data_IF_595412903687
#
_entry.id   IF_595412903687
#
_cell.length_a   1.000
_cell.length_b   1.000
_cell.length_c   1.000
_cell.angle_alpha   90.00
_cell.angle_beta   90.00
_cell.angle_gamma   90.00
#
_symmetry.space_group_name_H-M   'P 1'
#
loop_
_entity.id
_entity.type
_entity.pdbx_description
1 polymer ?
#
# COMPACT_ATOMS: atom_id res chain seq x y z
N UNK A 1 -8.04 -7.97 31.77
CA UNK A 1 -7.52 -7.85 31.47
C UNK A 1 -7.40 -7.09 30.13
N UNK A 2 -6.66 -6.15 29.98
CA UNK A 2 -6.90 -4.95 28.88
C UNK A 2 -5.96 -5.26 27.56
N UNK A 3 -7.04 -6.35 26.96
CA UNK A 3 -6.20 -6.65 25.74
C UNK A 3 -5.36 -5.41 25.40
N UNK A 4 -4.40 -5.82 25.11
CA UNK A 4 -3.25 -4.93 24.39
C UNK A 4 -2.94 -4.82 22.53
N UNK A 5 -3.73 -4.40 21.98
CA UNK A 5 -3.76 -3.78 20.60
C UNK A 5 -2.91 -3.56 20.09
N UNK A 6 -2.36 -4.11 18.83
CA UNK A 6 -0.85 -4.63 18.14
C UNK A 6 -0.73 -3.18 17.22
N UNK A 7 -1.75 -2.25 17.25
CA UNK A 7 -1.74 -1.35 15.99
C UNK A 7 -0.63 -0.46 16.24
N UNK A 8 -0.01 0.02 17.03
CA UNK A 8 0.58 1.13 17.61
C UNK A 8 2.34 0.23 17.17
N UNK A 9 2.54 -1.00 17.38
CA UNK A 9 3.91 -2.03 16.76
C UNK A 9 3.49 -1.93 15.77
N UNK A 10 2.70 -1.89 14.95
CA UNK A 10 2.54 -2.57 13.54
C UNK A 10 2.57 -1.35 13.30
N UNK A 11 2.45 -0.37 13.58
CA UNK A 11 2.65 1.17 12.90
C UNK A 11 4.10 1.35 13.02
N UNK A 12 4.88 1.68 13.98
CA UNK A 12 5.63 1.89 14.14
C UNK A 12 7.00 0.57 13.19
N UNK A 13 6.67 -0.29 13.26
CA UNK A 13 7.21 -1.14 12.46
C UNK A 13 7.29 -0.97 10.69
N UNK A 14 6.40 0.00 10.57
CA UNK A 14 6.47 0.49 8.92
C UNK A 14 6.78 2.17 9.08
N UNK A 15 7.40 2.39 10.40
CA UNK A 15 7.94 3.96 10.05
C UNK A 15 7.38 4.84 9.90
N UNK A 16 5.62 4.43 10.59
CA UNK A 16 4.53 5.24 10.20
C UNK A 16 4.38 6.29 11.69
N UNK A 17 4.03 7.77 10.72
CA UNK A 17 3.21 8.71 12.29
C UNK A 17 1.89 8.04 12.59
N UNK A 18 1.10 8.89 13.31
CA UNK A 18 0.17 8.66 13.44
C UNK A 18 -1.07 9.17 12.61
N UNK A 19 -0.26 10.02 11.90
CA UNK A 19 -0.73 10.76 10.78
C UNK A 19 -0.42 10.44 9.23
N UNK A 20 0.50 9.73 9.34
CA UNK A 20 0.77 8.58 8.29
C UNK A 20 0.08 7.60 8.35
N UNK A 21 -0.48 6.47 9.44
CA UNK A 21 -1.66 5.85 9.16
C UNK A 21 -3.21 6.28 9.49
N UNK A 22 -3.21 7.60 9.64
CA UNK A 22 -4.74 8.33 9.62
C UNK A 22 -4.71 8.70 7.90
N UNK A 23 -3.81 9.18 7.37
CA UNK A 23 -3.78 8.99 5.71
C UNK A 23 -4.00 7.49 5.09
N UNK A 24 -3.48 6.43 5.61
CA UNK A 24 -3.46 4.88 4.92
C UNK A 24 -5.07 5.07 5.03
N UNK A 25 -5.31 5.06 5.88
CA UNK A 25 -6.99 3.83 6.73
C UNK A 25 -7.71 5.13 6.57
N UNK A 26 -7.63 6.62 5.76
CA UNK A 26 -8.53 7.13 5.27
C UNK A 26 -9.51 7.91 6.79
N UNK A 27 -8.86 8.12 7.53
CA UNK A 27 -9.20 8.29 9.05
C UNK A 27 -8.34 9.81 9.70
N UNK A 28 -8.59 10.15 11.30
CA UNK A 28 -7.85 11.47 11.38
C UNK A 28 -7.02 10.99 12.13
N UNK A 29 -5.76 11.63 12.60
CA UNK A 29 -4.91 11.47 13.61
C UNK A 29 -5.39 11.13 15.09
N UNK A 30 -6.31 11.89 15.16
CA UNK A 30 -7.39 11.51 16.62
C UNK A 30 -7.83 10.25 16.76
N UNK A 31 -8.53 9.76 15.81
CA UNK A 31 -9.36 8.06 15.48
C UNK A 31 -7.65 7.14 15.94
N UNK A 32 -6.30 7.27 15.07
CA UNK A 32 -5.82 6.90 15.17
C UNK A 32 -5.22 6.42 16.68
N UNK A 33 -4.83 7.75 17.37
CA UNK A 33 -4.52 7.75 18.63
C UNK A 33 -5.98 7.33 19.51
N UNK A 34 -6.83 7.03 19.54
CA UNK A 34 -7.79 6.66 20.71
C UNK A 34 -8.00 5.25 20.19
N UNK A 35 -7.94 4.58 18.51
CA UNK A 35 -7.41 3.14 18.75
C UNK A 35 -6.22 2.36 19.20
N UNK A 36 -5.31 3.30 19.31
CA UNK A 36 -4.06 3.02 19.90
C UNK A 36 -3.93 2.82 21.47
N UNK A 37 -5.11 3.63 21.84
CA UNK A 37 -5.29 3.82 23.60
C UNK A 37 -6.26 3.00 24.23
N UNK A 38 -6.99 3.45 23.71
CA UNK A 38 -8.29 2.43 24.16
C UNK A 38 -8.79 1.66 23.50
N UNK A 39 -8.20 0.41 22.27
CA UNK A 39 -8.63 -0.67 22.33
C UNK A 39 -10.17 -0.21 21.24
N UNK A 40 -10.94 0.76 20.92
CA UNK A 40 -11.77 0.82 20.15
C UNK A 40 -11.81 1.37 18.73
N UNK A 41 -11.75 0.08 18.11
CA UNK A 41 -11.22 0.16 16.90
C UNK A 41 -12.71 0.19 16.14
N UNK A 42 -13.23 0.79 15.33
CA UNK A 42 -14.52 0.76 14.16
C UNK A 42 -13.67 -0.47 12.99
N UNK A 43 -15.42 -1.15 12.84
CA UNK A 43 -15.03 -2.62 12.12
C UNK A 43 -14.18 -2.39 10.48
N UNK A 44 -14.59 -1.39 10.22
CA UNK A 44 -14.37 -0.76 8.61
C UNK A 44 -12.96 -0.26 8.51
N UNK A 45 -12.30 0.25 9.95
CA UNK A 45 -11.12 0.25 10.11
C UNK A 45 -10.30 -0.59 10.45
N UNK A 46 -10.59 -1.61 11.15
CA UNK A 46 -10.08 -2.76 11.13
C UNK A 46 -10.26 -3.79 10.33
N UNK A 47 -11.14 -3.90 9.57
CA UNK A 47 -10.94 -4.62 8.16
C UNK A 47 -9.62 -4.03 7.12
N UNK A 48 -9.42 -2.63 7.12
CA UNK A 48 -8.82 -1.63 6.43
C UNK A 48 -6.96 -1.51 6.93
N UNK A 49 -7.19 -2.27 8.50
CA UNK A 49 -5.39 -2.37 9.22
C UNK A 49 -5.60 -3.86 8.51
N UNK A 50 -6.33 -4.84 8.22
CA UNK A 50 -5.71 -6.27 7.83
C UNK A 50 -5.37 -6.42 7.05
N UNK A 51 -6.02 -5.33 5.89
CA UNK A 51 -5.40 -5.54 4.25
C UNK A 51 -4.34 -4.86 4.69
N UNK A 52 -3.91 -3.75 5.31
CA UNK A 52 -2.61 -2.73 5.11
C UNK A 52 -1.64 -3.97 5.40
N UNK A 53 -1.94 -4.05 7.23
CA UNK A 53 -0.97 -4.88 7.37
C UNK A 53 -0.60 -5.97 7.32
N UNK A 54 -1.40 -6.44 6.24
CA UNK A 54 -1.44 -8.21 5.46
C UNK A 54 -1.28 -8.88 6.97
N UNK A 55 -2.18 -8.62 8.11
CA UNK A 55 -2.01 -9.25 9.14
C UNK A 55 -3.85 -9.73 9.30
N UNK A 56 -4.30 -10.51 10.11
CA UNK A 56 -5.34 -11.08 10.77
C UNK A 56 -6.17 -9.97 11.84
N UNK A 57 -7.23 -9.83 11.85
CA UNK A 57 -8.33 -8.94 12.61
C UNK A 57 -7.59 -9.26 14.05
N UNK A 58 -7.75 -10.84 14.06
CA UNK A 58 -7.63 -11.20 15.50
C UNK A 58 -5.80 -11.08 16.29
N UNK A 59 -5.01 -11.03 15.14
CA UNK A 59 -3.48 -10.26 15.48
C UNK A 59 -3.63 -8.89 16.02
N UNK A 60 -4.62 -8.48 14.81
CA UNK A 60 -4.45 -6.67 15.23
C UNK A 60 -5.16 -6.38 16.84
N UNK A 61 -5.96 -7.21 17.09
CA UNK A 61 -6.59 -7.07 18.76
C UNK A 61 -6.25 -7.98 19.38
N UNK A 62 -4.49 -8.46 19.13
CA UNK A 62 -4.12 -8.89 20.14
C UNK A 62 -4.80 -10.29 20.72
N UNK A 63 -5.64 -11.01 20.29
CA UNK A 63 -5.91 -12.11 20.22
C UNK A 63 -5.83 -13.11 20.16
N UNK A 64 -4.29 -13.27 18.91
CA UNK A 64 -3.87 -14.24 18.39
C UNK A 64 -2.29 -13.25 18.26
N UNK A 65 -1.33 -14.66 18.65
CA UNK A 65 0.27 -14.19 17.93
C UNK A 65 0.63 -14.59 16.42
N UNK A 66 -0.41 -15.32 15.34
CA UNK A 66 -0.31 -15.43 14.39
C UNK A 66 -0.54 -14.38 13.52
N UNK A 67 0.48 -13.39 12.67
CA UNK A 67 0.14 -12.53 12.10
C UNK A 67 -0.86 -12.79 10.99
N UNK A 68 -1.02 -13.70 10.15
CA UNK A 68 -1.76 -14.65 8.96
C UNK A 68 -2.51 -15.92 9.38
N UNK A 69 -3.35 -15.96 8.62
CA UNK A 69 -3.80 -17.42 9.08
C UNK A 69 -2.83 -18.15 8.11
N UNK A 70 -3.74 -19.67 8.03
CA UNK A 70 -2.66 -20.44 6.67
C UNK A 70 -2.62 -20.12 5.28
N UNK A 71 -3.59 -19.77 4.70
CA UNK A 71 -3.94 -19.29 3.22
C UNK A 71 -3.27 -17.68 3.82
N UNK A 72 -3.07 -16.84 4.59
CA UNK A 72 -2.03 -15.71 4.18
C UNK A 72 -0.82 -16.29 4.12
N UNK A 73 -0.55 -17.31 5.26
CA UNK A 73 0.91 -17.67 4.93
C UNK A 73 1.46 -18.21 3.24
N UNK A 74 0.39 -18.99 3.24
CA UNK A 74 0.92 -19.57 1.53
C UNK A 74 1.11 -19.20 0.63
N UNK A 75 0.18 -17.36 0.81
CA UNK A 75 0.27 -16.50 -0.68
C UNK A 75 1.55 -16.19 -0.15
N UNK A 76 2.07 -15.54 0.85
CA UNK A 76 2.94 -15.05 1.19
C UNK A 76 4.46 -15.96 0.61
N UNK A 77 4.26 -17.04 0.88
CA UNK A 77 5.85 -17.79 0.98
C UNK A 77 5.52 -18.17 -0.85
N UNK A 78 4.28 -17.83 -1.09
CA UNK A 78 4.59 -17.94 -2.83
C UNK A 78 4.97 -16.93 -3.40
N UNK A 79 4.41 -15.69 -3.19
CA UNK A 79 5.36 -14.46 -3.69
C UNK A 79 6.20 -14.38 -3.39
N UNK A 80 7.35 -15.30 -1.82
CA UNK A 80 8.45 -14.50 -1.34
C UNK A 80 9.61 -15.63 -2.51
N UNK A 81 9.01 -16.81 -2.83
CA UNK A 81 9.44 -17.74 -4.05
C UNK A 81 9.28 -17.63 -5.54
N UNK A 82 8.69 -16.91 -5.55
CA UNK A 82 8.79 -15.96 -7.24
C UNK A 82 9.67 -15.18 -7.45
N UNK A 83 9.90 -14.42 -6.39
CA UNK A 83 11.26 -13.35 -6.38
C UNK A 83 12.39 -13.54 -5.68
N UNK A 84 11.96 -15.05 -5.16
CA UNK A 84 13.77 -15.27 -4.29
C UNK A 84 15.07 -15.53 -5.38
N UNK A 85 14.77 -15.48 -6.18
CA UNK A 85 16.37 -15.90 -7.37
C UNK A 85 16.50 -13.90 -7.19
N UNK A 86 15.97 -13.50 -7.46
CA UNK A 86 16.10 -11.71 -7.85
C UNK A 86 16.66 -11.23 -6.56
N UNK A 87 16.19 -11.80 -5.51
CA UNK A 87 16.54 -11.50 -4.25
C UNK A 87 18.09 -11.73 -4.06
N UNK A 88 18.53 -13.17 -4.27
CA UNK A 88 19.45 -14.01 -4.12
C UNK A 88 20.86 -12.95 -5.03
N UNK A 89 20.32 -13.08 -6.54
CA UNK A 89 21.34 -11.81 -6.94
C UNK A 89 21.43 -10.81 -6.18
N UNK A 90 20.76 -9.85 -5.79
CA UNK A 90 20.74 -8.74 -5.12
C UNK A 90 21.72 -8.88 -4.34
N UNK A 91 21.84 -9.84 -3.41
CA UNK A 91 22.33 -9.72 -1.97
C UNK A 91 24.47 -10.06 -2.75
N UNK A 92 24.09 -10.61 -3.84
CA UNK A 92 25.82 -11.19 -4.22
C UNK A 92 26.40 -9.58 -5.10
N UNK A 93 25.61 -8.69 -4.90
CA UNK A 93 25.83 -7.44 -5.83
C UNK A 93 26.66 -6.61 -4.92
N UNK A 94 27.87 -6.28 -5.79
CA UNK A 94 28.67 -5.45 -4.78
C UNK A 94 27.59 -4.14 -4.17
N UNK A 95 28.25 -3.54 -3.19
CA UNK A 95 27.34 -1.82 -2.90
C UNK A 95 27.06 -0.88 -4.25
N UNK A 96 27.97 -0.50 -4.75
CA UNK A 96 27.82 0.35 -5.90
C UNK A 96 26.79 -0.61 -7.05
N UNK A 97 26.85 -1.94 -7.53
CA UNK A 97 26.12 -2.42 -8.30
C UNK A 97 24.56 -2.37 -7.38
N UNK A 98 24.31 -2.74 -6.26
CA UNK A 98 23.04 -2.62 -5.90
C UNK A 98 22.81 -1.11 -6.38
N UNK A 99 23.37 -0.13 -5.76
CA UNK A 99 22.50 1.63 -5.75
C UNK A 99 22.56 1.47 -7.45
N UNK A 100 23.51 1.01 -8.13
CA UNK A 100 22.78 1.44 -9.98
C UNK A 100 21.48 0.26 -10.10
N UNK A 101 21.66 -0.47 -9.15
CA UNK A 101 20.23 -1.43 -9.81
C UNK A 101 19.09 -0.63 -9.60
N UNK A 102 19.17 -0.01 -7.93
CA UNK A 102 18.27 0.87 -7.55
C UNK A 102 17.93 2.04 -8.39
N UNK A 103 18.68 2.60 -8.88
CA UNK A 103 18.68 3.67 -10.00
C UNK A 103 17.95 3.05 -11.29
N UNK A 104 17.98 2.13 -11.62
CA UNK A 104 17.53 1.50 -12.79
C UNK A 104 15.78 1.81 -12.36
N UNK A 105 15.90 0.58 -11.28
CA UNK A 105 13.98 0.45 -11.01
C UNK A 105 13.79 1.99 -10.87
N UNK A 106 14.42 2.85 -10.25
CA UNK A 106 13.78 4.29 -10.04
C UNK A 106 13.56 4.70 -11.41
N UNK A 107 14.20 4.74 -12.60
CA UNK A 107 13.74 5.01 -13.96
C UNK A 107 12.97 4.59 -14.91
N UNK A 108 12.74 3.05 -14.29
CA UNK A 108 11.58 2.24 -15.31
C UNK A 108 10.33 2.44 -14.11
N UNK A 109 10.12 2.77 -12.88
CA UNK A 109 8.54 3.38 -12.96
C UNK A 109 8.63 4.67 -13.34
N UNK A 110 9.65 5.48 -13.42
CA UNK A 110 9.45 6.47 -13.76
C UNK A 110 8.64 6.70 -15.14
N UNK A 111 9.50 5.60 -15.85
CA UNK A 111 8.89 6.13 -17.11
C UNK A 111 7.08 4.88 -17.60
N UNK A 112 7.09 4.61 -16.79
CA UNK A 112 5.56 4.23 -16.27
C UNK A 112 4.54 5.15 -16.35
N UNK A 113 5.06 5.66 -14.86
CA UNK A 113 4.19 7.27 -14.98
C UNK A 113 4.20 7.87 -15.87
N UNK A 114 5.04 8.24 -16.80
CA UNK A 114 4.77 8.88 -17.66
C UNK A 114 4.55 8.65 -18.97
N UNK A 115 4.26 7.39 -18.97
CA UNK A 115 3.51 6.67 -20.09
C UNK A 115 1.97 6.53 -19.91
N UNK A 116 1.50 6.79 -18.68
CA UNK A 116 0.22 6.69 -18.14
C UNK A 116 -0.52 8.10 -18.25
N UNK A 117 0.61 8.91 -18.03
CA UNK A 117 0.04 10.15 -17.60
C UNK A 117 -0.05 10.78 -19.30
N UNK A 118 1.17 10.14 -20.39
CA UNK A 118 0.95 10.56 -21.53
C UNK A 118 -0.71 10.31 -22.70
N UNK A 119 -0.92 9.16 -21.73
CA UNK A 119 -2.26 8.46 -22.30
C UNK A 119 -3.43 9.48 -22.26
N UNK A 120 -3.22 9.64 -20.61
CA UNK A 120 -4.94 10.62 -20.14
C UNK A 120 -4.80 11.21 -20.98
N UNK A 121 -3.90 11.77 -21.32
CA UNK A 121 -3.90 13.26 -21.68
C UNK A 121 -4.25 13.49 -23.68
N UNK A 122 -4.18 12.36 -24.22
CA UNK A 122 -4.33 12.11 -25.53
C UNK A 122 -6.34 11.46 -25.35
N UNK A 123 -6.47 10.79 -24.24
CA UNK A 123 -8.03 10.54 -23.94
C UNK A 123 -8.86 11.24 -24.03
N UNK A 124 -8.09 12.75 -23.62
CA UNK A 124 -9.01 14.05 -22.75
C UNK A 124 -9.02 15.10 -24.04
N UNK A 125 -8.18 15.18 -24.73
CA UNK A 125 -8.21 15.71 -26.59
C UNK A 125 -9.41 15.28 -27.56
N UNK A 126 -9.64 13.74 -27.51
CA UNK A 126 -10.78 13.82 -28.35
C UNK A 126 -12.13 13.77 -27.95
N UNK A 127 -12.59 13.70 -26.38
CA UNK A 127 -13.95 14.09 -26.06
C UNK A 127 -14.02 15.79 -26.51
N UNK A 128 -13.22 16.43 -26.67
CA UNK A 128 -13.41 18.03 -27.06
C UNK A 128 -13.75 18.11 -28.32
N UNK A 129 -13.95 18.29 -29.21
CA UNK A 129 -14.16 18.28 -30.80
C UNK A 129 -15.14 17.88 -31.17
N UNK A 130 -16.58 17.28 -30.80
CA UNK A 130 -17.96 16.55 -31.73
C UNK A 130 -18.54 17.35 -31.13
N UNK A 131 -18.58 18.95 -30.71
CA UNK A 131 -19.46 19.80 -30.42
C UNK A 131 -19.63 21.15 -31.69
N UNK A 132 -19.03 21.29 -32.26
CA UNK A 132 -19.60 22.45 -33.68
C UNK A 132 -19.40 22.47 -34.93
N UNK A 133 -20.75 21.31 -35.48
CA UNK A 133 -21.08 21.30 -36.80
C UNK A 133 -22.48 21.07 -36.77
N UNK A 134 -23.29 21.59 -36.02
CA UNK A 134 -24.65 21.91 -36.12
C UNK A 134 -25.57 23.65 -35.66
N UNK A 135 -25.10 24.04 -36.71
CA UNK A 135 -26.49 25.40 -36.70
C UNK A 135 -25.78 26.30 -37.99
N UNK A 136 -25.76 25.81 -39.12
CA UNK A 136 -26.06 26.43 -40.37
C UNK A 136 -27.43 25.82 -41.54
N UNK A 137 -28.38 25.60 -40.83
CA UNK A 137 -29.48 25.56 -41.98
C UNK A 137 -30.98 25.99 -41.33
N UNK A 138 -30.97 26.82 -41.18
CA UNK A 138 -32.64 27.88 -41.83
C UNK A 138 -32.88 28.70 -41.50
#
# INVERSE_FOLDING_TARGET
>A
MAIQNRIRELRKNLNLSQVGLSLVLGTTQQTVSRMEKNGDIPTDLLVRMAGFFNATTDYILGISEYKRDFGGQLRMNHEMDMYYDIVLRYQQLSEVNRRTLLAVLDRLEQAQIEEAVNQEKTNGIQKGNDQNAEDSSM
#
